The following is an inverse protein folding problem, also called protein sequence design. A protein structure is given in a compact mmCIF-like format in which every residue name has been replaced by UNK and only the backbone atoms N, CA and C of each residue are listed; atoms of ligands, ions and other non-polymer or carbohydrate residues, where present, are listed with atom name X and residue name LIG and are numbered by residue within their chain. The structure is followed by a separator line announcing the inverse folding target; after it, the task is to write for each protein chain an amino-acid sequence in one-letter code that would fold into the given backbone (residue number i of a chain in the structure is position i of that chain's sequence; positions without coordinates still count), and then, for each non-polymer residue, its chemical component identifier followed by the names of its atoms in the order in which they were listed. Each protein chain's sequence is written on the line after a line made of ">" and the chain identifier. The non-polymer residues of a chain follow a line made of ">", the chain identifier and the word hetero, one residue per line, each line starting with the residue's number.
data_IF_664957455617
#
_entry.id   IF_664957455617
#
_cell.length_a   1.000
_cell.length_b   1.000
_cell.length_c   1.000
_cell.angle_alpha   90.00
_cell.angle_beta   90.00
_cell.angle_gamma   90.00
#
_symmetry.space_group_name_H-M   'P 1'
#
loop_
_entity.id
_entity.type
_entity.pdbx_description
1 polymer ?
#
# COMPACT_ATOMS: atom_id res chain seq x y z
N UNK A 1 22.10 -27.37 7.73
CA UNK A 1 22.33 -27.04 6.44
C UNK A 1 23.34 -27.56 5.28
N UNK A 2 22.75 -27.84 4.56
CA UNK A 2 23.76 -28.67 3.32
C UNK A 2 24.82 -27.91 2.80
N UNK A 3 25.45 -28.48 2.42
CA UNK A 3 26.62 -28.38 2.35
C UNK A 3 26.61 -27.19 0.59
N UNK A 4 25.70 -27.58 0.01
CA UNK A 4 25.00 -26.45 -1.47
C UNK A 4 24.67 -25.40 -0.87
N UNK A 5 24.27 -25.10 0.26
CA UNK A 5 23.70 -23.39 1.07
C UNK A 5 24.69 -22.85 1.16
N UNK A 6 26.27 -23.08 1.45
CA UNK A 6 26.83 -22.48 1.72
C UNK A 6 27.95 -22.34 0.68
N UNK A 7 28.04 -23.39 -0.11
CA UNK A 7 28.16 -22.55 -1.06
C UNK A 7 27.54 -21.36 -2.12
N UNK A 8 26.50 -21.43 -2.78
CA UNK A 8 25.61 -20.51 -2.89
C UNK A 8 25.81 -19.24 -2.48
N UNK A 9 26.05 -19.18 -0.88
CA UNK A 9 26.48 -17.50 0.14
C UNK A 9 27.45 -17.48 -0.72
N UNK A 10 28.52 -18.18 -1.02
CA UNK A 10 30.06 -17.88 -0.93
C UNK A 10 30.04 -17.31 -2.42
N UNK A 11 29.40 -17.87 -3.13
CA UNK A 11 29.26 -17.82 -4.89
C UNK A 11 28.45 -15.71 -4.74
N UNK A 12 27.65 -15.64 -3.84
CA UNK A 12 27.00 -14.49 -4.17
C UNK A 12 27.86 -13.33 -3.53
N UNK A 13 28.29 -13.89 -2.33
CA UNK A 13 29.61 -12.53 -1.78
C UNK A 13 31.05 -12.31 -2.80
N UNK A 14 31.68 -13.72 -3.35
CA UNK A 14 32.44 -13.22 -4.16
C UNK A 14 32.28 -12.83 -5.61
N UNK A 15 30.64 -12.82 -6.11
CA UNK A 15 30.56 -11.96 -7.43
C UNK A 15 30.32 -10.22 -6.67
N UNK A 16 29.91 -9.73 -5.56
CA UNK A 16 29.74 -8.62 -4.81
C UNK A 16 30.85 -7.96 -5.30
N UNK A 17 32.20 -8.86 -5.08
CA UNK A 17 33.51 -7.86 -4.48
C UNK A 17 33.63 -7.97 -6.04
N UNK A 18 33.44 -8.53 -7.39
CA UNK A 18 34.35 -8.09 -8.71
C UNK A 18 33.03 -6.88 -9.06
N UNK A 19 32.28 -6.40 -8.68
CA UNK A 19 31.36 -4.91 -9.58
C UNK A 19 31.78 -3.93 -8.49
N UNK A 20 32.59 -4.33 -7.57
CA UNK A 20 32.82 -2.45 -6.86
C UNK A 20 34.15 -1.90 -7.58
N UNK A 21 34.36 -2.52 -8.47
CA UNK A 21 35.64 -1.77 -9.04
C UNK A 21 35.25 -0.17 -10.32
N UNK A 22 34.23 -0.56 -10.89
CA UNK A 22 33.96 -0.07 -12.14
C UNK A 22 32.48 1.12 -12.11
N UNK A 23 31.97 0.94 -10.80
CA UNK A 23 31.28 2.17 -10.36
C UNK A 23 31.71 3.48 -10.37
N UNK A 24 31.53 4.62 -11.62
CA UNK A 24 31.28 5.89 -11.40
C UNK A 24 31.27 6.58 -10.09
N UNK A 25 31.77 7.10 -9.38
CA UNK A 25 31.62 7.89 -8.39
C UNK A 25 30.19 8.55 -8.41
N UNK A 26 29.28 8.06 -7.60
CA UNK A 26 27.94 8.82 -7.62
C UNK A 26 28.41 9.66 -6.80
N UNK A 27 28.52 11.16 -7.55
CA UNK A 27 28.75 12.12 -7.11
C UNK A 27 27.49 12.58 -5.69
N UNK A 28 27.75 12.36 -4.78
CA UNK A 28 26.77 12.83 -3.55
C UNK A 28 26.10 14.13 -4.24
N UNK A 29 24.99 14.23 -5.03
CA UNK A 29 24.29 15.67 -5.49
C UNK A 29 24.08 15.38 -4.53
N UNK A 30 24.96 17.46 -4.03
CA UNK A 30 24.61 17.93 -2.24
C UNK A 30 23.17 17.96 -2.48
N UNK A 31 22.62 17.17 -1.56
CA UNK A 31 21.08 17.88 -1.06
C UNK A 31 21.22 18.98 -1.16
N UNK A 32 19.97 19.79 -2.02
CA UNK A 32 19.94 20.90 -2.08
C UNK A 32 20.22 21.58 -0.30
N UNK A 33 21.19 22.54 -0.21
CA UNK A 33 21.07 23.17 1.08
C UNK A 33 19.63 23.12 1.91
N UNK A 34 19.61 22.34 2.45
CA UNK A 34 18.31 22.75 2.64
C UNK A 34 18.35 24.17 3.84
N UNK A 35 17.60 25.30 3.80
CA UNK A 35 17.34 26.34 4.36
C UNK A 35 17.60 26.48 6.11
N UNK A 36 17.28 26.42 6.50
CA UNK A 36 17.81 27.03 8.48
C UNK A 36 15.98 27.36 8.26
N UNK A 37 15.55 27.05 7.53
CA UNK A 37 13.48 27.66 7.39
C UNK A 37 12.67 26.22 6.94
N UNK A 38 11.98 25.73 7.58
CA UNK A 38 10.75 25.16 7.43
C UNK A 38 10.32 25.11 6.05
N UNK A 39 10.74 23.94 5.41
CA UNK A 39 10.00 23.78 4.01
C UNK A 39 8.65 22.91 4.15
N UNK A 40 7.55 23.17 3.29
CA UNK A 40 6.63 22.64 2.64
C UNK A 40 6.32 21.99 1.97
N UNK A 41 6.11 20.76 1.86
CA UNK A 41 5.47 20.35 0.79
C UNK A 41 4.34 19.36 0.85
N UNK A 42 3.35 19.50 -0.37
CA UNK A 42 1.83 18.43 -0.14
C UNK A 42 1.12 17.59 -1.38
N UNK A 43 0.79 16.97 -1.01
CA UNK A 43 -0.33 16.30 -2.45
C UNK A 43 -1.32 15.62 -1.79
N UNK A 44 -2.28 14.97 -2.80
CA UNK A 44 -3.54 14.98 -2.64
C UNK A 44 -4.15 14.75 -3.47
N UNK A 45 -5.35 13.66 -3.65
CA UNK A 45 -6.41 13.63 -4.76
C UNK A 45 -7.79 13.69 -4.20
N UNK A 46 -8.58 13.98 -5.08
CA UNK A 46 -9.95 13.24 -4.78
C UNK A 46 -10.28 12.67 -6.40
N UNK A 47 -11.27 11.58 -5.93
CA UNK A 47 -12.01 11.17 -7.10
C UNK A 47 -13.64 11.43 -7.09
N UNK A 48 -14.04 11.96 -7.73
CA UNK A 48 -15.95 11.99 -7.97
C UNK A 48 -16.03 10.55 -8.95
N UNK A 49 -16.30 9.26 -8.00
CA UNK A 49 -16.36 8.07 -9.48
C UNK A 49 -18.26 7.43 -8.97
N UNK A 50 -18.78 7.62 -10.12
CA UNK A 50 -19.50 6.82 -10.53
C UNK A 50 -19.13 5.44 -10.76
N UNK A 51 -19.49 4.58 -9.67
CA UNK A 51 -18.88 3.28 -9.81
C UNK A 51 -20.04 2.18 -9.50
N UNK A 52 -20.21 1.37 -10.81
CA UNK A 52 -20.98 0.25 -11.54
C UNK A 52 -20.01 -0.84 -10.66
N UNK A 53 -21.06 -2.03 -9.78
CA UNK A 53 -20.35 -3.36 -9.70
C UNK A 53 -20.91 -4.25 -10.27
N UNK A 54 -20.99 -4.91 -11.40
CA UNK A 54 -21.85 -5.46 -12.23
C UNK A 54 -22.08 -7.31 -12.25
N UNK A 55 -21.47 -7.69 -10.93
CA UNK A 55 -22.04 -8.57 -10.39
C UNK A 55 -23.59 -8.53 -9.75
N UNK A 56 -23.70 -10.06 -9.31
CA UNK A 56 -25.42 -10.00 -9.04
C UNK A 56 -25.78 -9.49 -7.33
N UNK A 57 -23.95 -9.41 -7.03
CA UNK A 57 -24.20 -8.48 -5.46
C UNK A 57 -23.53 -7.23 -5.38
N UNK A 58 -23.17 -7.02 -6.90
CA UNK A 58 -22.97 -5.75 -6.86
C UNK A 58 -23.95 -4.51 -6.76
N UNK A 59 -23.12 -3.20 -6.83
CA UNK A 59 -24.40 -2.27 -6.69
C UNK A 59 -23.90 -1.07 -7.66
N UNK A 60 -24.48 0.22 -8.14
CA UNK A 60 -24.41 1.17 -8.67
C UNK A 60 -23.97 2.25 -7.59
N UNK A 61 -23.25 3.25 -7.52
CA UNK A 61 -23.25 3.70 -6.74
C UNK A 61 -22.54 5.28 -7.33
N UNK A 62 -22.52 6.54 -6.59
CA UNK A 62 -21.53 7.69 -6.68
C UNK A 62 -20.67 7.92 -5.14
N UNK A 63 -19.55 7.78 -5.51
CA UNK A 63 -18.60 8.05 -3.94
C UNK A 63 -17.90 9.18 -4.33
N UNK A 64 -16.82 9.49 -3.45
CA UNK A 64 -15.56 10.44 -3.15
C UNK A 64 -14.60 10.03 -2.57
N UNK A 65 -14.08 8.90 -3.04
CA UNK A 65 -12.15 8.42 -2.53
C UNK A 65 -11.59 9.90 -2.42
N UNK A 66 -11.04 9.96 -1.57
CA UNK A 66 -10.17 11.15 -1.27
C UNK A 66 -8.98 10.76 0.08
N UNK A 67 -7.89 11.79 -0.35
CA UNK A 67 -7.09 12.27 0.97
C UNK A 67 -6.14 13.35 0.36
N UNK A 68 -5.50 13.73 1.60
CA UNK A 68 -4.11 15.34 1.17
C UNK A 68 -3.43 14.71 2.07
N UNK A 69 -2.21 14.79 2.00
CA UNK A 69 -0.98 14.74 2.36
C UNK A 69 -0.04 16.01 2.91
N UNK A 70 0.40 16.34 4.20
CA UNK A 70 1.28 17.38 4.65
C UNK A 70 2.68 16.84 5.17
N UNK A 71 3.83 17.48 4.57
CA UNK A 71 4.55 17.41 4.98
C UNK A 71 5.21 18.60 5.56
N UNK A 72 6.14 19.28 6.60
CA UNK A 72 6.86 19.36 7.32
C UNK A 72 8.25 19.35 7.10
N UNK A 73 8.85 19.98 6.63
CA UNK A 73 10.99 19.48 6.81
C UNK A 73 11.59 20.67 7.17
N UNK A 74 12.50 20.37 8.55
CA UNK A 74 14.05 21.06 9.39
C UNK A 74 15.08 20.46 8.98
N UNK A 75 15.83 21.19 9.10
CA UNK A 75 17.42 21.21 9.45
C UNK A 75 17.76 20.42 10.92
N UNK A 76 17.57 19.10 11.46
CA UNK A 76 17.87 19.23 13.29
C UNK A 76 18.96 18.73 13.38
N UNK A 77 19.69 19.33 13.51
CA UNK A 77 21.07 18.83 14.46
C UNK A 77 21.96 18.95 12.90
N UNK A 78 22.55 17.40 12.83
CA UNK A 78 23.16 17.05 11.37
C UNK A 78 22.14 16.44 10.69
N UNK A 79 20.76 16.28 10.91
CA UNK A 79 19.49 15.27 9.92
C UNK A 79 18.54 16.21 9.31
N UNK A 80 18.10 15.70 9.25
CA UNK A 80 16.78 15.71 8.01
C UNK A 80 15.48 15.89 9.60
N UNK A 81 14.61 16.57 9.96
CA UNK A 81 14.02 16.08 10.69
C UNK A 81 12.03 16.67 9.77
N UNK A 82 11.44 15.46 9.34
CA UNK A 82 10.09 16.11 9.06
C UNK A 82 9.01 15.31 9.78
N UNK A 83 7.90 15.83 9.61
CA UNK A 83 6.85 16.07 10.22
C UNK A 83 5.62 15.60 9.07
N UNK A 84 4.92 14.58 8.59
CA UNK A 84 3.74 14.62 8.07
C UNK A 84 2.52 13.78 8.33
N UNK A 85 1.42 14.98 8.07
CA UNK A 85 0.25 14.25 8.11
C UNK A 85 -0.57 14.35 6.72
N UNK A 86 -1.39 12.77 6.99
CA UNK A 86 -2.46 12.47 6.07
C UNK A 86 -3.56 12.09 6.58
N UNK A 87 -4.65 13.09 5.74
CA UNK A 87 -5.95 13.09 6.52
C UNK A 87 -6.91 12.67 5.71
N UNK A 88 -8.08 11.91 5.32
CA UNK A 88 -9.30 11.82 4.69
C UNK A 88 -10.39 11.90 4.85
N UNK A 89 -11.40 12.51 4.07
CA UNK A 89 -12.74 12.64 4.12
C UNK A 89 -14.13 11.27 3.73
N UNK A 90 -12.99 10.08 3.51
CA UNK A 90 -13.75 9.32 3.20
C UNK A 90 -15.10 8.83 4.11
N UNK A 91 -15.02 9.19 5.81
CA UNK A 91 -15.93 8.48 6.47
C UNK A 91 -16.88 9.41 6.08
N UNK A 92 -17.09 10.62 5.63
CA UNK A 92 -18.18 11.64 5.02
C UNK A 92 -18.58 11.37 3.61
N UNK A 93 -17.73 10.96 2.49
CA UNK A 93 -17.90 10.87 1.26
C UNK A 93 -17.84 9.48 0.51
N UNK A 94 -17.51 8.29 1.50
CA UNK A 94 -17.62 7.32 0.63
C UNK A 94 -18.37 6.42 1.78
N UNK A 95 -18.89 6.80 3.60
CA UNK A 95 -19.79 6.07 4.53
C UNK A 95 -19.02 5.37 5.20
N UNK A 96 -19.42 5.11 6.28
CA UNK A 96 -18.36 3.66 7.10
C UNK A 96 -18.73 2.72 6.84
N UNK A 97 -19.48 2.11 5.31
CA UNK A 97 -18.97 1.34 4.84
C UNK A 97 -18.59 0.94 3.53
N UNK A 98 -17.64 1.98 2.96
CA UNK A 98 -17.01 2.31 2.26
C UNK A 98 -17.42 2.15 0.68
N UNK A 99 -16.98 1.91 -0.57
CA UNK A 99 -17.36 1.84 -1.34
C UNK A 99 -17.42 0.61 -1.96
N UNK A 100 -18.30 -0.16 -2.82
CA UNK A 100 -18.82 -1.51 -3.62
C UNK A 100 -17.62 -1.75 -4.20
N UNK A 101 -17.12 -2.90 -4.16
CA UNK A 101 -15.82 -3.66 -5.07
C UNK A 101 -16.07 -4.75 -4.65
N UNK A 102 -16.51 -5.71 -5.58
CA UNK A 102 -17.17 -6.95 -5.94
C UNK A 102 -15.68 -7.92 -5.40
N UNK A 103 -15.68 -8.84 -4.27
CA UNK A 103 -15.05 -9.86 -3.92
C UNK A 103 -13.82 -9.39 -2.70
N UNK A 104 -14.57 -8.08 -2.45
CA UNK A 104 -13.18 -7.42 -1.73
C UNK A 104 -13.47 -7.50 -0.04
N UNK A 105 -13.16 -7.76 0.79
CA UNK A 105 -13.70 -8.29 2.19
C UNK A 105 -12.41 -7.69 3.22
N UNK A 106 -12.62 -7.10 4.27
CA UNK A 106 -11.81 -6.70 5.64
C UNK A 106 -12.35 -5.71 6.21
N UNK A 107 -11.69 -5.34 7.09
CA UNK A 107 -12.55 -4.61 8.49
C UNK A 107 -14.12 -5.17 9.00
N UNK A 108 -14.44 -4.03 9.72
CA UNK A 108 -16.01 -4.35 10.10
C UNK A 108 -16.85 -3.31 9.84
N UNK A 109 -17.96 -3.24 9.66
CA UNK A 109 -18.99 -2.26 10.26
C UNK A 109 -20.35 -2.63 10.99
N UNK A 110 -20.71 -1.93 12.18
CA UNK A 110 -21.74 -2.85 13.21
C UNK A 110 -21.18 -3.78 13.68
N UNK A 111 -20.10 -4.51 14.05
CA UNK A 111 -19.66 -5.70 14.46
C UNK A 111 -19.91 -7.16 13.13
N UNK A 112 -20.23 -6.48 12.22
CA UNK A 112 -20.01 -7.67 11.22
C UNK A 112 -18.89 -7.65 10.00
N UNK A 113 -18.77 -8.53 9.29
CA UNK A 113 -17.27 -8.03 8.11
C UNK A 113 -18.36 -7.21 6.82
N UNK A 114 -17.28 -6.15 6.58
CA UNK A 114 -17.45 -5.42 5.00
C UNK A 114 -17.27 -6.55 3.92
N UNK A 115 -18.17 -6.78 3.34
CA UNK A 115 -18.23 -8.01 1.90
C UNK A 115 -18.68 -7.44 1.16
N UNK A 116 -17.88 -7.19 -0.15
CA UNK A 116 -18.48 -6.49 -1.56
C UNK A 116 -17.75 -5.11 -1.46
N UNK A 117 -17.15 -4.49 -0.41
CA UNK A 117 -16.90 -3.09 -0.20
C UNK A 117 -15.35 -3.19 -0.14
N UNK A 118 -14.41 -1.94 -0.11
CA UNK A 118 -13.80 -1.26 0.32
C UNK A 118 -14.27 -0.61 1.63
N UNK A 119 -13.52 -1.00 2.44
CA UNK A 119 -13.45 -0.21 3.48
C UNK A 119 -13.31 1.71 3.84
N UNK A 120 -13.69 2.23 4.25
CA UNK A 120 -13.02 3.93 4.44
C UNK A 120 -12.10 3.67 4.71
N UNK A 121 -11.20 4.69 4.52
CA UNK A 121 -10.15 5.53 5.33
C UNK A 121 -10.40 6.21 6.75
N UNK A 122 -9.77 6.23 7.54
CA UNK A 122 -9.77 6.94 8.67
C UNK A 122 -9.89 8.34 8.48
N UNK A 123 -10.29 8.95 9.16
CA UNK A 123 -9.97 10.78 9.00
C UNK A 123 -8.72 11.28 9.01
N UNK A 124 -7.98 10.26 10.06
CA UNK A 124 -6.35 10.72 10.48
C UNK A 124 -5.57 9.20 10.29
N UNK A 125 -5.08 9.30 8.93
CA UNK A 125 -4.75 8.11 7.95
C UNK A 125 -3.01 7.79 8.52
N UNK A 126 -2.54 9.32 9.08
CA UNK A 126 -0.89 9.80 9.53
C UNK A 126 -0.57 10.97 10.32
N UNK A 127 0.42 10.19 11.37
CA UNK A 127 1.03 11.46 12.03
C UNK A 127 1.95 11.21 12.38
N UNK A 128 3.18 11.65 12.09
CA UNK A 128 4.50 10.88 11.64
C UNK A 128 4.91 12.21 11.95
N UNK A 129 6.46 11.69 12.65
CA UNK A 129 7.84 12.22 13.15
C UNK A 129 8.85 11.38 12.44
N UNK A 130 9.55 11.94 11.67
CA UNK A 130 10.79 11.26 11.02
C UNK A 130 12.17 12.32 11.24
N UNK A 131 13.70 11.43 11.94
CA UNK A 131 14.78 12.05 11.77
C UNK A 131 15.73 11.28 10.88
N UNK A 132 15.99 11.72 10.24
CA UNK A 132 17.00 11.13 9.56
C UNK A 132 18.65 11.70 9.35
N UNK A 133 19.05 11.22 10.23
CA UNK A 133 21.01 11.71 10.05
C UNK A 133 22.30 10.67 9.81
N UNK A 134 23.04 11.62 9.06
CA UNK A 134 24.30 10.53 8.74
C UNK A 134 24.90 10.25 9.83
N UNK A 135 25.37 9.20 10.01
CA UNK A 135 25.89 8.18 10.82
C UNK A 135 27.91 7.81 10.71
N UNK A 136 28.03 8.43 9.05
CA UNK A 136 29.86 8.20 8.89
C UNK A 136 29.41 6.91 7.85
N UNK A 137 30.88 7.05 7.24
CA UNK A 137 30.94 5.58 6.21
C UNK A 137 29.80 5.73 4.97
N UNK A 138 28.86 6.83 4.46
CA UNK A 138 28.30 7.25 3.38
C UNK A 138 26.52 6.19 4.22
N UNK A 139 26.52 6.23 5.20
CA UNK A 139 25.52 5.36 6.05
C UNK A 139 24.42 6.47 6.54
N UNK A 140 23.51 6.56 6.74
CA UNK A 140 22.80 7.33 7.67
C UNK A 140 21.60 6.34 8.47
N UNK A 141 21.54 6.80 9.78
CA UNK A 141 19.90 6.29 10.59
C UNK A 141 19.06 7.11 10.62
N UNK A 142 17.88 6.41 10.28
CA UNK A 142 16.42 6.98 11.15
C UNK A 142 15.66 6.80 11.65
N UNK A 143 14.83 7.28 12.20
CA UNK A 143 14.13 7.36 13.63
C UNK A 143 13.06 7.59 13.45
N UNK A 144 11.78 6.57 13.75
CA UNK A 144 10.64 7.28 13.14
C UNK A 144 9.27 7.32 14.47
N UNK A 145 8.38 7.65 15.07
CA UNK A 145 7.50 7.15 15.56
C UNK A 145 6.70 8.32 14.76
N UNK A 146 4.98 7.54 14.97
CA UNK A 146 3.58 7.80 14.88
C UNK A 146 2.37 7.47 16.01
N UNK A 147 1.70 8.31 16.60
CA UNK A 147 0.74 7.66 16.38
C UNK A 147 -0.25 6.77 15.63
N UNK A 148 -0.51 7.38 14.54
CA UNK A 148 -0.49 6.90 13.11
C UNK A 148 0.12 6.69 12.29
N UNK A 149 0.90 5.52 11.72
CA UNK A 149 1.64 5.63 10.32
C UNK A 149 1.77 4.10 9.84
N UNK A 150 2.95 4.31 9.56
CA UNK A 150 2.78 3.20 8.17
C UNK A 150 4.36 1.93 9.11
N UNK A 151 4.13 1.00 9.37
CA UNK A 151 5.14 0.03 9.89
C UNK A 151 5.96 -0.26 8.65
N UNK A 152 7.48 -0.64 8.67
CA UNK A 152 8.13 -1.11 8.29
C UNK A 152 7.55 -2.85 7.46
N UNK A 153 6.50 -2.48 6.99
CA UNK A 153 5.63 -3.83 6.07
C UNK A 153 5.32 -3.50 5.11
N UNK A 154 5.22 -4.50 4.13
CA UNK A 154 4.75 -4.10 2.77
C UNK A 154 5.25 -3.24 1.68
N UNK A 155 4.88 -3.42 0.64
CA UNK A 155 5.45 -2.77 -0.97
C UNK A 155 4.37 -1.14 -0.32
N UNK A 156 5.00 -0.12 -1.33
CA UNK A 156 4.38 1.39 -0.94
C UNK A 156 2.89 0.69 -0.90
N UNK A 157 2.06 1.55 -0.32
CA UNK A 157 0.63 1.76 -0.07
C UNK A 157 0.16 1.99 -1.43
N UNK A 158 -0.84 1.70 -1.57
CA UNK A 158 -1.36 1.94 -3.50
C UNK A 158 -1.82 3.36 -3.74
N UNK A 159 -2.33 3.74 -3.28
CA UNK A 159 -2.43 5.17 -3.39
C UNK A 159 -1.37 6.01 -3.42
N UNK A 160 -0.06 6.05 -3.21
CA UNK A 160 1.25 5.92 -3.48
C UNK A 160 2.24 5.75 -4.13
N UNK A 161 1.65 4.46 -4.47
CA UNK A 161 2.75 3.69 -6.03
C UNK A 161 2.24 5.04 -7.62
N UNK A 162 3.30 4.92 -7.76
CA UNK A 162 2.96 5.77 -9.08
C UNK A 162 1.70 5.10 -10.68
N UNK A 163 2.46 3.34 -10.24
CA UNK A 163 1.77 3.23 -10.96
C UNK A 163 0.27 2.74 -10.95
N UNK A 164 -0.33 3.23 -9.49
CA UNK A 164 -1.48 3.15 -9.31
C UNK A 164 -2.34 4.33 -9.19
N UNK A 165 -1.30 5.69 -9.41
CA UNK A 165 -1.92 6.94 -9.02
C UNK A 165 -3.33 7.02 -10.24
N UNK A 166 -3.54 6.77 -10.57
CA UNK A 166 -4.76 7.29 -11.57
C UNK A 166 -5.82 6.03 -11.43
N UNK A 167 -5.96 5.23 -10.43
CA UNK A 167 -6.88 4.10 -10.23
C UNK A 167 -7.44 4.48 -8.88
N UNK A 168 -8.96 4.74 -8.90
CA UNK A 168 -9.51 5.51 -7.99
C UNK A 168 -10.03 3.64 -6.79
N UNK A 169 -9.44 3.02 -6.94
CA UNK A 169 -10.07 1.66 -6.29
C UNK A 169 -8.82 1.10 -5.89
N UNK A 170 -9.22 0.58 -4.10
CA UNK A 170 -7.94 -0.11 -3.72
C UNK A 170 -7.74 -1.37 -4.62
N UNK A 171 -6.48 -2.28 -4.45
CA UNK A 171 -6.32 -3.99 -5.57
C UNK A 171 -6.93 -4.51 -4.15
N UNK A 172 -7.35 -5.46 -4.76
CA UNK A 172 -8.04 -6.93 -4.47
C UNK A 172 -7.25 -7.52 -3.01
N UNK A 173 -5.60 -7.55 -3.31
CA UNK A 173 -5.23 -8.30 -2.48
C UNK A 173 -4.29 -7.08 -0.89
N UNK A 174 -5.09 -5.59 -1.26
CA UNK A 174 -4.69 -4.85 -0.05
C UNK A 174 -4.67 -5.57 1.05
N UNK A 175 -5.58 -6.08 1.62
CA UNK A 175 -5.23 -7.17 2.93
C UNK A 175 -4.09 -8.06 2.84
N UNK A 176 -3.34 -8.37 2.03
CA UNK A 176 -2.54 -9.21 1.87
C UNK A 176 -0.98 -8.55 1.81
N UNK A 177 -1.09 -7.45 0.93
CA UNK A 177 0.28 -6.84 0.05
C UNK A 177 0.45 -5.76 1.07
N UNK A 178 -0.26 -4.39 1.46
CA UNK A 178 -0.30 -3.00 2.29
C UNK A 178 -1.11 -2.35 3.04
N UNK A 179 -2.13 -3.47 3.14
CA UNK A 179 -3.18 -2.88 4.64
C UNK A 179 -2.07 -1.89 5.87
N UNK A 180 -1.58 -2.16 6.32
CA UNK A 180 -0.94 -1.75 7.19
C UNK A 180 -0.33 -0.40 7.00
N UNK A 181 -0.55 -0.02 6.10
CA UNK A 181 -0.41 2.04 5.58
C UNK A 181 -0.94 2.84 7.33
N UNK A 182 -2.31 2.65 7.33
CA UNK A 182 -2.90 3.05 8.61
C UNK A 182 -3.08 2.04 9.92
N UNK A 183 -1.78 2.48 10.83
CA UNK A 183 -1.12 1.25 11.97
C UNK A 183 -1.21 2.45 13.40
N UNK A 184 -1.74 1.89 14.00
CA UNK A 184 -1.39 2.31 15.82
C UNK A 184 -0.06 2.28 16.28
N UNK A 185 0.39 3.50 16.60
CA UNK A 185 1.02 3.37 17.70
C UNK A 185 2.72 2.86 16.75
N UNK A 186 3.07 3.63 15.76
CA UNK A 186 4.46 3.01 15.02
C UNK A 186 5.82 3.29 15.87
N UNK A 187 6.55 2.86 15.93
CA UNK A 187 7.96 3.00 16.25
C UNK A 187 8.99 2.12 15.16
N UNK A 188 9.78 2.87 14.31
CA UNK A 188 10.71 2.53 13.09
C UNK A 188 11.94 3.39 13.80
N UNK A 189 12.38 2.01 13.42
CA UNK A 189 14.49 2.44 13.08
C UNK A 189 14.77 1.74 12.26
N UNK A 190 15.51 2.26 11.32
CA UNK A 190 16.32 2.18 9.98
C UNK A 190 17.69 2.56 9.69
N UNK A 191 18.39 1.72 8.64
CA UNK A 191 20.06 2.47 8.41
C UNK A 191 19.74 2.24 6.77
N UNK A 192 20.09 3.11 6.10
CA UNK A 192 20.59 2.60 4.80
C UNK A 192 21.99 3.13 4.50
N UNK A 193 22.53 2.82 3.36
CA UNK A 193 23.97 3.03 3.19
C UNK A 193 23.82 2.24 1.58
N UNK A 194 24.47 3.12 0.60
CA UNK A 194 24.40 3.03 -0.81
C UNK A 194 22.84 2.64 -1.09
N UNK A 195 22.81 1.68 -2.03
CA UNK A 195 21.65 1.05 -2.77
C UNK A 195 20.93 0.25 -1.96
N UNK A 196 21.59 0.14 -0.54
CA UNK A 196 20.80 -0.79 0.37
C UNK A 196 19.88 0.20 1.41
N UNK A 197 18.34 -0.03 2.30
CA UNK A 197 17.94 -0.11 3.28
C UNK A 197 17.64 -1.27 4.25
N UNK A 198 17.42 -0.69 5.26
CA UNK A 198 16.54 -1.98 6.34
C UNK A 198 16.24 -1.30 7.36
N UNK A 199 15.10 -1.65 7.82
CA UNK A 199 14.10 -0.76 8.82
C UNK A 199 13.42 -1.93 9.48
N UNK A 200 13.11 -1.67 10.91
CA UNK A 200 12.09 -2.38 11.83
C UNK A 200 11.38 -1.85 12.18
N UNK A 201 10.46 -2.18 12.66
CA UNK A 201 9.02 -1.49 13.19
C UNK A 201 8.81 -2.30 14.18
N UNK A 202 7.87 -1.62 15.31
CA UNK A 202 7.17 -2.12 16.46
C UNK A 202 6.46 -1.75 16.54
N UNK A 203 4.76 -2.00 16.66
CA UNK A 203 3.53 -1.47 16.32
C UNK A 203 2.54 -1.79 17.20
N UNK A 204 0.87 -1.71 17.10
CA UNK A 204 -0.10 -1.96 17.69
C UNK A 204 -0.43 -2.80 16.49
N UNK A 205 -1.03 -4.41 16.72
CA UNK A 205 -1.34 -5.40 15.18
C UNK A 205 -2.92 -5.26 14.98
N UNK A 206 -3.54 -4.49 15.56
CA UNK A 206 -4.77 -4.67 15.35
C UNK A 206 -5.17 -3.56 14.86
N UNK A 207 -5.98 -3.79 13.57
CA UNK A 207 -6.45 -2.83 12.28
C UNK A 207 -7.12 -1.85 13.16
N UNK A 208 -7.38 -0.69 12.30
CA UNK A 208 -8.14 0.41 13.35
C UNK A 208 -9.78 0.14 13.29
N UNK A 209 -10.17 0.25 14.18
CA UNK A 209 -11.82 0.41 14.65
C UNK A 209 -12.83 0.78 13.90
N UNK A 210 -14.29 0.69 14.31
CA UNK A 210 -15.12 1.26 13.46
C UNK A 210 -15.30 2.86 13.37
N UNK A 211 -15.00 3.02 14.45
CA UNK A 211 -14.82 4.96 14.40
C UNK A 211 -13.75 5.71 13.83
N UNK A 212 -14.10 5.46 12.38
CA UNK A 212 -13.19 6.39 11.19
C UNK A 212 -12.86 7.91 11.70
N UNK A 213 -13.13 8.27 12.84
CA UNK A 213 -13.62 9.87 12.98
C UNK A 213 -12.57 10.68 14.51
N UNK A 214 -12.36 9.27 14.92
CA UNK A 214 -11.31 9.39 16.01
C UNK A 214 -9.83 8.97 16.11
N UNK A 215 -9.28 9.01 16.81
CA UNK A 215 -8.19 8.01 16.92
C UNK A 215 -7.85 6.77 17.90
N UNK A 216 -8.33 5.69 17.42
CA UNK A 216 -8.30 4.64 18.01
C UNK A 216 -6.91 4.60 19.52
N UNK A 217 -7.02 4.41 20.18
CA UNK A 217 -6.31 3.77 21.74
C UNK A 217 -4.78 2.55 20.96
N UNK A 218 -4.08 3.17 20.80
CA UNK A 218 -3.25 2.73 20.23
C UNK A 218 -2.70 0.97 21.09
N UNK A 219 -3.38 0.80 22.32
CA UNK A 219 -2.91 -0.56 22.88
C UNK A 219 -1.26 -0.66 23.39
N UNK A 220 -0.82 -1.81 23.54
CA UNK A 220 0.20 -2.62 23.92
C UNK A 220 1.36 -2.57 22.35
N UNK A 221 2.75 -2.39 22.24
CA UNK A 221 3.34 -2.23 20.89
C UNK A 221 3.83 -3.65 20.66
N UNK A 222 2.99 -4.52 20.34
CA UNK A 222 2.63 -6.33 20.22
C UNK A 222 3.25 -6.89 19.17
N UNK A 223 3.36 -6.26 18.14
CA UNK A 223 3.58 -6.44 16.92
C UNK A 223 4.99 -5.80 16.28
N UNK A 224 5.62 -6.85 14.91
CA UNK A 224 6.76 -6.19 14.87
C UNK A 224 7.35 -6.15 13.56
N UNK A 225 8.29 -6.01 12.55
CA UNK A 225 8.33 -5.69 11.14
C UNK A 225 9.84 -5.98 10.58
N UNK A 226 10.06 -6.41 9.87
CA UNK A 226 11.54 -6.22 9.24
C UNK A 226 11.34 -5.60 7.64
N UNK A 227 12.19 -4.62 7.15
CA UNK A 227 11.60 -4.71 5.64
C UNK A 227 13.06 -4.15 4.91
N UNK A 228 13.67 -4.70 3.93
CA UNK A 228 14.53 -4.21 3.15
C UNK A 228 14.29 -4.07 1.73
N UNK A 229 15.15 -2.60 1.50
CA UNK A 229 15.19 -2.08 0.06
C UNK A 229 16.37 -2.37 -0.70
N UNK A 230 16.49 -2.41 -1.75
CA UNK A 230 17.46 -2.92 -2.63
C UNK A 230 17.03 -1.92 -4.12
N UNK A 231 17.83 -0.44 -4.06
CA UNK A 231 17.76 0.30 -5.45
C UNK A 231 19.13 0.38 -6.24
N UNK A 232 19.33 0.10 -6.78
CA UNK A 232 20.26 -0.14 -7.54
C UNK A 232 20.86 1.03 -8.63
N UNK A 233 19.39 1.93 -9.25
CA UNK A 233 19.33 2.60 -10.08
C UNK A 233 18.19 3.51 -9.62
N UNK A 234 17.91 5.41 -10.02
CA UNK A 234 16.80 5.99 -9.53
C UNK A 234 15.69 5.57 -9.89
N UNK A 235 15.64 4.28 -10.84
CA UNK A 235 14.10 3.60 -11.54
C UNK A 235 13.77 2.42 -11.32
N UNK A 236 14.96 1.62 -10.81
CA UNK A 236 14.77 0.49 -10.13
C UNK A 236 14.62 0.55 -8.23
N UNK A 237 13.80 -0.40 -7.90
CA UNK A 237 12.86 -0.44 -6.30
C UNK A 237 12.52 -1.71 -5.90
N UNK A 238 13.64 -2.62 -5.57
CA UNK A 238 13.21 -4.05 -4.80
C UNK A 238 12.88 -3.84 -3.49
N UNK A 239 11.70 -4.11 -2.98
CA UNK A 239 11.44 -4.50 -1.83
C UNK A 239 11.00 -6.12 -1.19
N UNK A 240 11.36 -6.51 0.38
CA UNK A 240 10.92 -8.03 1.17
C UNK A 240 10.73 -7.16 2.01
N UNK A 241 9.66 -8.03 2.83
CA UNK A 241 9.27 -7.32 4.63
C UNK A 241 8.71 -8.81 4.63
N UNK A 242 8.91 -9.05 6.01
CA UNK A 242 8.27 -9.36 7.20
C UNK A 242 7.89 -9.25 8.10
N UNK A 243 6.73 -9.50 8.74
CA UNK A 243 6.34 -9.35 10.27
C UNK A 243 5.26 -10.09 11.10
N UNK A 244 5.05 -9.77 12.25
CA UNK A 244 4.27 -10.64 13.01
C UNK A 244 3.12 -9.55 13.45
N UNK A 245 1.79 -9.68 13.64
CA UNK A 245 0.91 -8.69 13.54
C UNK A 245 -0.24 -10.03 14.86
N UNK A 246 -0.51 -9.26 16.06
CA UNK A 246 -1.30 -9.77 16.67
C UNK A 246 -2.29 -9.22 16.56
N UNK A 247 -3.29 -10.18 16.40
CA UNK A 247 -4.95 -10.27 16.33
C UNK A 247 -5.32 -9.37 15.68
N UNK A 248 -4.97 -8.96 14.65
CA UNK A 248 -5.10 -7.53 13.23
C UNK A 248 -6.80 -7.67 12.96
N UNK A 249 -7.52 -8.91 12.58
CA UNK A 249 -8.35 -8.66 12.04
C UNK A 249 -9.35 -8.78 13.47
N UNK A 250 -10.97 -7.95 13.39
CA UNK A 250 -11.39 -8.13 14.78
C UNK A 250 -12.19 -9.27 14.65
N UNK A 251 -12.94 -9.61 13.62
CA UNK A 251 -13.36 -11.31 13.32
C UNK A 251 -12.75 -12.29 13.21
N UNK A 252 -12.19 -12.21 13.36
CA UNK A 252 -10.78 -13.05 13.31
C UNK A 252 -9.81 -13.44 14.07
N UNK A 253 -9.75 -14.94 15.11
CA UNK A 253 -9.00 -15.34 16.13
C UNK A 253 -7.78 -15.27 15.75
N UNK A 254 -6.76 -15.01 16.17
CA UNK A 254 -5.00 -15.17 16.04
C UNK A 254 -4.17 -14.16 15.39
N UNK A 255 -3.04 -14.59 15.39
CA UNK A 255 -2.09 -13.81 14.99
C UNK A 255 -1.48 -13.88 13.35
N UNK A 256 -0.92 -13.14 12.45
CA UNK A 256 -1.21 -13.20 10.95
C UNK A 256 0.58 -12.84 11.21
N UNK A 257 1.17 -13.69 10.20
CA UNK A 257 2.57 -13.30 10.28
C UNK A 257 2.50 -13.19 8.45
N UNK A 258 3.10 -11.93 8.01
CA UNK A 258 3.01 -11.72 6.35
C UNK A 258 4.28 -11.58 5.89
N UNK A 259 4.53 -11.78 4.64
CA UNK A 259 5.54 -12.08 4.26
C UNK A 259 5.26 -11.10 2.82
N UNK A 260 6.12 -10.12 1.95
CA UNK A 260 5.63 -9.52 1.02
C UNK A 260 7.10 -9.48 0.32
N UNK A 261 6.89 -9.12 -1.42
CA UNK A 261 8.33 -8.87 -2.09
C UNK A 261 7.35 -8.25 -3.21
N UNK A 262 8.07 -6.91 -3.34
CA UNK A 262 7.88 -6.55 -4.63
C UNK A 262 9.12 -5.72 -5.63
N UNK A 263 8.31 -5.32 -7.00
CA UNK A 263 9.57 -4.87 -7.89
C UNK A 263 8.88 -3.37 -7.64
N UNK A 264 9.52 -2.44 -8.37
CA UNK A 264 9.09 -1.00 -9.01
C UNK A 264 10.12 -0.76 -9.97
N UNK A 265 9.33 0.06 -10.65
CA UNK A 265 10.10 0.28 -11.78
C UNK A 265 9.39 1.66 -12.30
N UNK A 266 10.39 3.28 -12.66
CA UNK A 266 9.89 3.90 -12.92
C UNK A 266 10.84 4.85 -13.79
N UNK A 267 10.18 5.29 -14.96
CA UNK A 267 11.44 6.11 -16.11
C UNK A 267 10.40 7.23 -16.17
N UNK A 268 11.35 8.47 -15.87
CA UNK A 268 10.44 9.98 -16.13
C UNK A 268 10.76 10.25 -17.85
N UNK A 269 10.23 11.08 -18.62
CA UNK A 269 10.91 11.10 -19.83
C UNK A 269 10.02 12.78 -19.68
N UNK A 270 10.56 13.32 -20.43
CA UNK A 270 10.06 14.91 -21.50
C UNK A 270 8.83 15.07 -21.56
N UNK A 271 8.17 13.81 -21.29
CA UNK A 271 6.60 13.66 -22.44
C UNK A 271 5.86 13.13 -21.59
N UNK A 272 6.42 12.67 -20.21
CA UNK A 272 5.43 11.66 -19.84
C UNK A 272 6.44 10.93 -18.46
N UNK A 273 5.96 10.10 -18.21
CA UNK A 273 6.55 9.01 -17.34
C UNK A 273 5.49 7.49 -17.27
N UNK A 274 6.24 6.71 -16.92
CA UNK A 274 6.34 5.06 -17.40
C UNK A 274 6.09 4.60 -15.55
N UNK A 275 5.54 3.66 -15.15
CA UNK A 275 5.47 3.25 -14.19
C UNK A 275 5.25 1.73 -13.93
N UNK A 276 5.93 0.58 -13.35
CA UNK A 276 5.44 -0.43 -13.49
C UNK A 276 5.83 -0.79 -11.84
N UNK A 277 4.79 -1.72 -11.01
CA UNK A 277 5.08 -2.36 -9.78
C UNK A 277 4.56 -3.94 -10.33
N UNK A 278 5.31 -4.70 -9.55
CA UNK A 278 4.75 -6.03 -9.31
C UNK A 278 4.81 -6.31 -8.30
N UNK A 279 3.87 -6.98 -7.18
CA UNK A 279 4.15 -7.45 -5.95
C UNK A 279 3.25 -8.95 -5.82
N UNK A 280 4.07 -9.46 -4.54
CA UNK A 280 3.82 -10.56 -3.92
C UNK A 280 3.22 -10.29 -2.23
N UNK A 281 2.22 -11.17 -1.68
CA UNK A 281 2.17 -11.21 -0.27
C UNK A 281 1.72 -12.38 -0.05
N UNK A 282 2.29 -12.94 1.13
CA UNK A 282 1.67 -13.93 1.79
C UNK A 282 1.02 -13.69 3.13
N UNK A 283 0.03 -13.68 3.85
CA UNK A 283 -0.56 -13.68 5.32
C UNK A 283 -0.32 -15.73 5.30
N UNK A 284 0.06 -15.64 6.52
CA UNK A 284 0.10 -16.83 7.29
C UNK A 284 -1.28 -16.67 8.93
N UNK A 285 -2.42 -17.33 8.77
CA UNK A 285 -3.40 -16.86 9.62
C UNK A 285 -3.75 -18.74 9.98
N UNK A 286 -4.83 -18.76 11.29
CA UNK A 286 -5.49 -19.86 11.07
C UNK A 286 -5.82 -20.25 10.47
N UNK A 287 -6.56 -19.86 9.34
CA UNK A 287 -7.55 -20.57 8.07
C UNK A 287 -6.23 -20.95 7.46
N UNK A 288 -4.99 -21.04 7.21
CA UNK A 288 -3.96 -21.55 6.31
C UNK A 288 -3.30 -20.19 5.55
N UNK A 289 -2.54 -20.39 4.21
CA UNK A 289 -2.21 -19.43 3.58
C UNK A 289 -2.60 -18.97 2.61
N UNK A 290 -2.57 -17.25 2.61
CA UNK A 290 -3.56 -16.67 1.90
C UNK A 290 -2.43 -15.70 0.97
N UNK A 291 -2.87 -15.88 -0.25
CA UNK A 291 -1.70 -15.22 -1.38
C UNK A 291 -2.29 -14.30 -1.92
N UNK A 292 -1.47 -13.16 -2.46
CA UNK A 292 -2.06 -12.07 -3.43
C UNK A 292 -0.56 -11.97 -4.64
N UNK A 293 -1.09 -11.66 -5.74
CA UNK A 293 -0.38 -11.56 -6.79
C UNK A 293 -0.65 -10.26 -7.47
N UNK A 294 0.23 -8.97 -7.98
CA UNK A 294 -0.35 -7.94 -8.67
C UNK A 294 0.78 -7.06 -9.26
N UNK A 295 0.06 -7.08 -10.06
CA UNK A 295 1.00 -6.37 -11.52
C UNK A 295 -0.02 -4.95 -11.60
N UNK A 296 0.59 -3.93 -11.45
CA UNK A 296 0.37 -2.70 -12.01
C UNK A 296 1.28 -1.91 -13.15
N UNK A 297 0.65 -0.89 -14.08
CA UNK A 297 1.28 -0.47 -14.86
C UNK A 297 0.73 0.85 -15.81
N UNK A 298 1.18 2.05 -15.59
CA UNK A 298 0.77 3.30 -15.78
C UNK A 298 1.64 3.92 -16.59
N UNK A 299 1.24 4.51 -17.74
CA UNK A 299 1.62 5.56 -18.94
C UNK A 299 1.23 6.75 -18.75
N UNK A 300 1.97 7.83 -18.48
CA UNK A 300 1.24 8.90 -18.41
C UNK A 300 2.25 9.49 -19.54
N UNK A 301 1.17 10.24 -20.84
CA UNK A 301 1.50 11.13 -21.85
C UNK A 301 1.35 12.03 -22.37
N UNK A 302 1.65 13.30 -22.09
CA UNK A 302 1.15 14.96 -22.26
C UNK A 302 -0.02 15.12 -21.24
N UNK A 303 -1.40 14.73 -21.98
CA UNK A 303 -2.67 14.91 -21.09
C UNK A 303 -3.07 13.66 -20.95
N UNK A 304 -2.53 12.99 -21.42
CA UNK A 304 -3.56 11.01 -21.24
C UNK A 304 -2.68 10.64 -20.75
N UNK A 305 -3.10 9.65 -19.73
CA UNK A 305 -3.05 8.74 -19.43
C UNK A 305 -3.52 7.16 -19.01
N UNK A 306 -2.32 6.42 -19.17
CA UNK A 306 -3.33 4.77 -19.41
C UNK A 306 -2.71 4.03 -18.61
N UNK A 307 -3.83 2.72 -17.77
CA UNK A 307 -3.52 2.20 -16.97
C UNK A 307 -3.74 0.93 -17.00
N UNK A 308 -3.08 -0.51 -16.29
CA UNK A 308 -3.46 -1.86 -16.13
C UNK A 308 -3.30 -2.01 -15.14
N UNK A 309 -4.15 -2.67 -14.36
CA UNK A 309 -3.93 -3.76 -12.86
C UNK A 309 -3.85 -5.04 -13.34
N UNK A 310 -3.36 -6.02 -12.86
CA UNK A 310 -3.70 -7.67 -12.83
C UNK A 310 -3.54 -7.98 -11.68
N UNK A 311 -4.74 -9.02 -11.52
CA UNK A 311 -4.18 -9.42 -9.62
C UNK A 311 -4.99 -10.98 -9.45
N UNK A 312 -4.24 -11.42 -9.02
CA UNK A 312 -4.50 -13.09 -8.46
C UNK A 312 -4.83 -12.84 -6.88
N UNK A 313 -6.06 -12.94 -6.12
CA UNK A 313 -6.13 -13.09 -4.90
C UNK A 313 -6.38 -14.19 -4.24
N UNK A 314 -5.73 -14.78 -3.61
CA UNK A 314 -6.83 -15.80 -2.40
C UNK A 314 -8.24 -15.65 -1.71
N UNK A 315 -8.95 -15.57 -1.52
CA UNK A 315 -10.44 -14.44 -0.88
C UNK A 315 -11.16 -16.09 0.05
N UNK A 316 -11.63 -15.95 1.11
CA UNK A 316 -12.40 -16.72 2.09
C UNK A 316 -14.04 -16.68 1.49
N UNK A 317 -13.68 -18.02 0.51
CA UNK A 317 -15.08 -18.11 0.15
C UNK A 317 -16.30 -18.30 1.14
N UNK A 318 -15.80 -18.95 1.94
CA UNK A 318 -17.09 -19.16 2.93
C UNK A 318 -17.79 -17.70 3.39
N UNK A 319 -16.60 -16.10 3.99
CA UNK A 319 -17.32 -14.88 4.11
C UNK A 319 -17.56 -14.26 2.95
N UNK A 320 -17.58 -14.71 1.44
CA UNK A 320 -18.24 -14.13 0.83
C UNK A 320 -19.44 -14.75 0.42
N UNK A 321 -19.54 -16.12 1.05
CA UNK A 321 -20.93 -16.78 0.76
C UNK A 321 -22.02 -16.38 1.65
N UNK A 322 -21.46 -16.49 3.32
CA UNK A 322 -22.00 -16.53 4.10
C UNK A 322 -22.15 -15.42 5.51
N UNK A 323 -21.20 -14.44 4.98
CA UNK A 323 -21.06 -13.44 5.79
C UNK A 323 -19.93 -13.49 7.58
N UNK A 324 -19.84 -14.85 7.06
CA UNK A 324 -19.14 -15.35 8.67
C UNK A 324 -17.97 -16.31 8.16
N UNK A 325 -16.81 -16.05 9.02
CA UNK A 325 -15.69 -16.78 9.05
C UNK A 325 -15.92 -17.77 9.57
N UNK A 326 -15.22 -18.64 8.97
CA UNK A 326 -15.59 -20.19 9.26
C UNK A 326 -14.72 -20.79 10.39
N UNK A 327 -13.61 -20.14 10.42
CA UNK A 327 -12.06 -20.46 10.85
C UNK A 327 -12.77 -20.01 12.47
N UNK A 328 -13.22 -18.90 13.11
CA UNK A 328 -13.80 -18.95 14.35
C UNK A 328 -14.83 -19.33 15.29
N UNK A 329 -15.64 -20.16 14.38
CA UNK A 329 -17.73 -20.33 14.24
C UNK A 329 -17.51 -21.49 15.56
N UNK A 330 -16.52 -22.75 15.81
CA UNK A 330 -16.78 -23.42 16.61
C UNK A 330 -15.83 -23.40 17.78
N UNK A 331 -16.56 -22.63 18.94
CA UNK A 331 -16.06 -22.76 20.53
C UNK A 331 -15.69 -24.55 20.83
N UNK A 332 -15.81 -25.25 20.56
CA UNK A 332 -15.83 -26.87 20.99
C UNK A 332 -14.54 -27.64 19.97
N UNK A 333 -14.20 -27.15 18.63
CA UNK A 333 -13.34 -27.84 17.69
C UNK A 333 -11.92 -27.46 18.04
N UNK A 334 -11.60 -29.20 18.69
CA UNK A 334 -9.37 -29.00 19.10
C UNK A 334 -8.93 -28.98 17.46
N UNK A 335 -9.74 -28.76 16.36
CA UNK A 335 -9.06 -28.78 15.04
C UNK A 335 -9.92 -27.52 14.68
N UNK A 336 -9.19 -26.23 14.60
CA UNK A 336 -9.16 -25.33 13.42
C UNK A 336 -9.24 -25.78 11.96
N UNK A 337 -10.47 -26.32 11.10
CA UNK A 337 -10.24 -26.19 9.92
C UNK A 337 -10.15 -24.73 9.19
N UNK A 338 -9.13 -24.96 8.29
CA UNK A 338 -8.71 -24.20 7.32
C UNK A 338 -10.38 -23.56 6.63
N UNK A 339 -10.46 -22.09 6.72
CA UNK A 339 -11.96 -21.57 5.96
C UNK A 339 -11.53 -21.93 4.48
N UNK A 340 -12.66 -22.20 3.84
CA UNK A 340 -12.67 -22.40 2.45
C UNK A 340 -12.53 -21.10 2.05
N UNK A 341 -11.43 -21.49 0.54
CA UNK A 341 -10.56 -20.46 0.23
C UNK A 341 -10.32 -21.08 -1.30
N UNK A 342 -10.55 -19.86 -2.14
CA UNK A 342 -10.18 -19.74 -3.96
C UNK A 342 -9.62 -18.59 -4.54
N UNK A 343 -8.89 -18.66 -5.44
CA UNK A 343 -8.58 -17.66 -6.04
C UNK A 343 -9.52 -16.65 -7.31
N UNK A 344 -9.39 -15.39 -7.00
CA UNK A 344 -10.50 -14.35 -7.49
C UNK A 344 -9.26 -13.72 -8.64
N UNK A 345 -8.87 -13.87 -9.69
CA UNK A 345 -8.60 -12.97 -10.58
C UNK A 345 -9.43 -11.51 -11.33
N UNK A 346 -8.79 -10.49 -11.10
CA UNK A 346 -8.74 -9.55 -11.50
C UNK A 346 -8.50 -8.87 -12.82
N UNK A 347 -8.78 -8.04 -13.71
CA UNK A 347 -8.16 -7.30 -14.99
C UNK A 347 -8.86 -5.83 -14.81
N UNK A 348 -7.92 -5.11 -14.49
CA UNK A 348 -8.66 -3.69 -14.42
C UNK A 348 -7.50 -2.71 -15.69
N UNK A 349 -8.81 -2.24 -16.63
CA UNK A 349 -7.75 -1.09 -17.28
C UNK A 349 -8.60 -0.02 -17.78
N UNK A 350 -7.64 1.10 -17.69
CA UNK A 350 -8.64 2.19 -17.97
C UNK A 350 -7.65 3.37 -18.49
N UNK A 351 -8.16 4.39 -17.99
CA UNK A 351 -7.38 6.01 -18.56
C UNK A 351 -8.12 7.48 -17.91
N UNK A 352 -6.83 8.38 -17.72
CA UNK A 352 -7.39 9.69 -17.96
C UNK A 352 -7.01 10.81 -19.31
N UNK A 353 -7.79 11.61 -19.06
CA UNK A 353 -7.45 13.00 -20.07
C UNK A 353 -7.53 14.02 -18.92
N UNK A 354 -6.49 14.44 -18.88
CA UNK A 354 -6.34 15.97 -18.26
C UNK A 354 -7.24 17.44 -18.98
N UNK A 355 -8.21 17.68 -18.54
CA UNK A 355 -9.19 18.53 -19.24
C UNK A 355 -8.43 20.30 -18.94
N UNK A 356 -7.87 20.25 -17.99
CA UNK A 356 -8.02 21.47 -17.26
C UNK A 356 -6.85 21.67 -16.08
N UNK A 357 -6.02 22.45 -16.38
CA UNK A 357 -5.13 22.87 -15.47
C UNK A 357 -5.05 24.33 -15.04
N UNK A 358 -5.54 25.04 -13.98
CA UNK A 358 -5.66 26.09 -13.50
C UNK A 358 -5.04 26.33 -12.98
N UNK A 359 -3.76 27.78 -12.41
CA UNK A 359 -3.17 27.36 -11.91
C UNK A 359 -1.74 26.66 -10.95
N UNK A 360 -2.02 25.38 -11.62
CA UNK A 360 -1.44 24.44 -11.01
C UNK A 360 -2.29 23.16 -11.04
N UNK A 361 -3.62 23.29 -10.61
CA UNK A 361 -4.61 22.19 -10.13
C UNK A 361 -4.29 21.29 -11.40
N UNK A 362 -5.12 20.48 -11.43
CA UNK A 362 -4.56 18.75 -12.40
C UNK A 362 -6.23 18.17 -12.12
N UNK A 363 -7.29 18.46 -12.94
CA UNK A 363 -8.64 18.13 -13.74
C UNK A 363 -8.27 17.44 -14.68
N UNK A 364 -8.71 16.03 -14.44
CA UNK A 364 -9.16 15.11 -15.48
C UNK A 364 -10.54 14.68 -15.57
N UNK A 365 -10.86 14.10 -16.80
CA UNK A 365 -11.87 13.20 -16.88
C UNK A 365 -11.56 11.50 -16.67
N UNK A 366 -11.28 10.43 -16.55
CA UNK A 366 -11.12 9.22 -16.46
C UNK A 366 -12.33 8.27 -16.10
N UNK A 367 -12.12 6.54 -16.83
CA UNK A 367 -12.89 5.65 -16.84
C UNK A 367 -12.25 4.52 -16.71
N UNK A 368 -12.47 3.19 -16.04
CA UNK A 368 -12.05 1.99 -16.34
C UNK A 368 -13.41 1.12 -16.39
N UNK A 369 -12.86 0.05 -16.27
CA UNK A 369 -13.35 -1.31 -16.92
C UNK A 369 -12.13 -2.53 -16.27
N UNK A 370 -12.93 -2.94 -14.95
CA UNK A 370 -12.59 -4.58 -14.57
C UNK A 370 -13.42 -5.90 -14.97
N UNK A 371 -12.87 -6.75 -15.41
CA UNK A 371 -13.00 -8.06 -15.73
C UNK A 371 -12.60 -9.41 -14.46
N UNK A 372 -13.27 -10.27 -14.36
CA UNK A 372 -13.31 -10.84 -13.02
C UNK A 372 -13.33 -12.63 -13.21
N UNK A 373 -12.33 -13.23 -13.32
CA UNK A 373 -11.93 -14.18 -13.25
C UNK A 373 -12.66 -15.44 -11.61
N UNK A 374 -13.76 -15.81 -12.08
CA UNK A 374 -14.25 -16.54 -10.76
C UNK A 374 -14.23 -17.85 -10.31
N UNK A 375 -14.12 -18.48 -9.01
CA UNK A 375 -13.57 -20.02 -9.12
C UNK A 375 -15.43 -20.69 -9.10
N UNK A 376 -15.76 -21.57 -9.59
CA UNK A 376 -16.79 -22.32 -9.39
C UNK A 376 -17.59 -22.60 -8.41
N UNK A 377 -16.97 -22.28 -7.31
CA UNK A 377 -17.93 -21.96 -5.88
C UNK A 377 -18.74 -20.98 -5.47
N UNK A 378 -17.90 -19.61 -6.16
CA UNK A 378 -18.44 -18.68 -6.19
C UNK A 378 -19.35 -17.96 -7.66
N UNK A 379 -18.76 -18.71 -8.43
CA UNK A 379 -19.78 -18.20 -9.66
C UNK A 379 -21.51 -18.02 -9.74
N UNK A 380 -22.19 -19.02 -8.53
CA UNK A 380 -23.84 -18.80 -8.57
C UNK A 380 -23.90 -17.61 -7.70
N UNK A 381 -22.97 -16.80 -7.14
CA UNK A 381 -23.28 -15.67 -6.39
C UNK A 381 -22.94 -14.70 -7.04
N UNK A 382 -21.80 -14.68 -8.26
CA UNK A 382 -21.08 -13.40 -8.87
C UNK A 382 -21.25 -13.42 -10.38
N UNK A 383 -21.90 -14.41 -10.77
CA UNK A 383 -21.90 -14.68 -12.11
C UNK A 383 -20.37 -15.27 -12.66
N UNK A 384 -20.47 -16.16 -13.82
CA UNK A 384 -19.19 -17.07 -14.51
C UNK A 384 -18.19 -15.78 -14.56
N UNK A 385 -18.52 -14.30 -15.49
CA UNK A 385 -17.62 -13.66 -15.68
C UNK A 385 -18.38 -11.95 -15.29
N UNK A 386 -18.22 -11.63 -14.15
CA UNK A 386 -18.67 -10.27 -13.63
C UNK A 386 -17.48 -9.40 -14.45
N UNK A 387 -18.24 -8.06 -14.95
CA UNK A 387 -16.99 -7.14 -14.95
C UNK A 387 -17.72 -5.74 -14.42
N UNK A 388 -16.75 -4.88 -14.20
CA UNK A 388 -17.47 -3.66 -13.37
C UNK A 388 -16.98 -2.30 -14.01
N UNK A 389 -17.53 -0.84 -13.84
CA UNK A 389 -17.05 -0.22 -14.79
C UNK A 389 -17.17 1.40 -13.45
N UNK A 390 -16.14 1.88 -13.62
CA UNK A 390 -15.99 3.07 -13.19
C UNK A 390 -15.59 4.45 -13.93
N UNK A 391 -16.90 5.51 -14.19
CA UNK A 391 -16.70 6.89 -14.61
C UNK A 391 -16.09 8.42 -13.26
N UNK A 392 -15.14 8.83 -13.89
CA UNK A 392 -14.42 9.45 -12.61
C UNK A 392 -14.23 11.42 -13.34
N UNK A 393 -14.25 11.61 -12.43
CA UNK A 393 -13.67 13.22 -12.04
C UNK A 393 -11.94 12.78 -11.26
N UNK A 394 -11.13 13.66 -11.73
CA UNK A 394 -10.38 13.28 -10.58
C UNK A 394 -9.31 15.08 -10.50
N UNK A 395 -9.25 15.41 -9.33
CA UNK A 395 -9.15 16.89 -9.04
C UNK A 395 -7.72 16.50 -8.22
N UNK A 396 -6.79 17.24 -8.31
CA UNK A 396 -5.44 17.32 -7.55
C UNK A 396 -5.21 18.89 -7.66
N UNK A 397 -4.30 19.16 -6.22
CA UNK A 397 -3.95 20.40 -6.07
C UNK A 397 -2.41 20.62 -6.78
N UNK A 398 -1.99 21.80 -6.51
CA UNK A 398 -0.90 22.41 -7.18
C UNK A 398 0.26 21.57 -6.11
N UNK A 399 1.12 20.92 -6.51
CA UNK A 399 2.19 20.40 -5.80
C UNK A 399 3.65 20.86 -7.07
N UNK A 400 5.04 20.89 -6.56
CA UNK A 400 5.67 21.23 -7.30
C UNK A 400 6.69 19.76 -7.33
N UNK A 401 6.58 19.08 -6.72
CA UNK A 401 6.66 17.49 -6.85
C UNK A 401 5.70 16.59 -5.80
N UNK A 402 5.16 15.53 -6.73
CA UNK A 402 4.04 14.57 -6.16
C UNK A 402 5.19 13.98 -4.92
N UNK A 403 4.59 13.70 -4.06
CA UNK A 403 4.68 12.72 -2.51
C UNK A 403 4.09 11.33 -3.43
N UNK A 404 4.90 10.63 -4.46
CA UNK A 404 4.64 9.01 -4.97
C UNK A 404 5.82 8.51 -4.69
N UNK A 405 5.64 7.20 -4.48
CA UNK A 405 6.55 5.96 -3.97
C UNK A 405 7.46 6.30 -2.76
N UNK A 406 6.39 6.84 -1.85
CA UNK A 406 6.89 7.06 -0.73
C UNK A 406 6.97 6.34 0.24
N UNK A 407 7.23 6.31 2.22
CA UNK A 407 6.42 5.12 3.04
C UNK A 407 7.33 6.43 4.10
N UNK A 408 6.20 5.77 5.33
CA UNK A 408 6.31 6.96 6.43
C UNK A 408 8.00 7.50 6.86
N UNK A 409 9.12 6.44 6.41
CA UNK A 409 10.36 6.51 6.54
C UNK A 409 11.45 7.14 5.32
N UNK A 410 10.65 6.73 4.36
CA UNK A 410 11.58 7.07 2.82
C UNK A 410 10.41 8.61 2.01
N UNK A 411 11.26 9.58 2.64
CA UNK A 411 10.49 10.64 1.30
C UNK A 411 11.27 10.70 0.04
N UNK A 412 11.12 11.61 -0.89
CA UNK A 412 11.72 11.65 -1.93
C UNK A 412 12.69 12.04 -2.00
N UNK A 413 13.99 11.02 -2.88
CA UNK A 413 15.51 12.16 -2.67
C UNK A 413 15.18 12.97 -4.13
#
# INVERSE_FOLDING_TARGET
>A
MSRAGVLALQMVLLSASAWAQDMPEMQHEHMPMASSRWTFMQDAVVFGMLNDQGSPRGSTEFRVPNWWMGMFEHRLFRGLFSVTTMLSLDPATVTNRGYAEDFQVGETYQGAAIIDRQHPHDFLMQAAAVWRTPIGHGAALTLAGAPVGEPALGPVAYMHRSSAAEIPTAPLGHHTLDSTHITMGVVTAGIDRGPFQVESSIFHGAEPDENRWDLMDPGPLDSWSVRVWFRPTREWTFQASHGYLTKPEALEEGDVRRTTASIGWKRDRRDGWTSLTLAWGRNQKLGGLYEAYLGELTRQYHRGTVFWRAEITQVETDVLRTGVHSAGGRKNAHVVQPGARDFVGAFTAGGTWTLWKPRGWDVAAGGEIVGYAVPANLSPFYGSRPWSEQLFVRIRPPVKHRMMDVTMTRHMN
#
